data_IF_408103143230
#
_entry.id   IF_408103143230
#
_cell.length_a   1.000
_cell.length_b   1.000
_cell.length_c   1.000
_cell.angle_alpha   90.00
_cell.angle_beta   90.00
_cell.angle_gamma   90.00
#
_symmetry.space_group_name_H-M   'P 1'
#
loop_
_entity.id
_entity.type
_entity.pdbx_description
1 polymer ?
#
# COMPACT_ATOMS: atom_id res chain seq x y z
N UNK A 1 -4.99 16.40 5.53
CA UNK A 1 -4.34 15.19 5.38
C UNK A 1 -3.97 14.65 4.03
N UNK A 2 -2.94 13.92 4.33
CA UNK A 2 -2.42 13.78 2.60
C UNK A 2 -2.61 12.64 1.94
N UNK A 3 -3.27 12.41 1.11
CA UNK A 3 -3.69 11.26 0.61
C UNK A 3 -2.49 11.06 -0.56
N UNK A 4 -1.84 9.30 -0.93
CA UNK A 4 -0.98 9.18 -1.87
C UNK A 4 -1.64 7.91 -2.75
N UNK A 5 -1.79 7.71 -3.99
CA UNK A 5 -1.91 6.53 -4.54
C UNK A 5 -0.67 5.86 -4.65
N UNK A 6 -1.09 4.50 -4.46
CA UNK A 6 0.23 3.59 -4.45
C UNK A 6 -0.70 2.12 -5.54
N UNK A 7 0.51 1.63 -5.96
CA UNK A 7 0.24 0.16 -7.22
C UNK A 7 0.20 0.63 -8.37
N UNK A 8 0.53 1.61 -8.66
CA UNK A 8 0.16 2.75 -10.36
C UNK A 8 0.81 1.48 -11.38
N UNK A 9 1.85 1.03 -10.99
CA UNK A 9 2.97 0.15 -12.31
C UNK A 9 1.65 -1.06 -13.18
N UNK A 10 0.92 -1.60 -12.55
CA UNK A 10 0.12 -2.93 -13.11
C UNK A 10 -0.64 -2.14 -14.45
N UNK A 11 -0.73 -0.66 -15.16
CA UNK A 11 -0.79 -0.41 -16.31
C UNK A 11 -0.10 -0.52 -17.25
N UNK A 12 0.97 -0.48 -16.92
CA UNK A 12 2.37 0.34 -17.65
C UNK A 12 2.46 -1.70 -17.34
N UNK A 13 2.95 -2.74 -16.64
CA UNK A 13 3.44 -3.68 -16.55
C UNK A 13 2.29 -4.51 -18.05
N UNK A 14 1.18 -4.13 -17.78
CA UNK A 14 0.50 -5.29 -19.25
C UNK A 14 0.26 -4.70 -20.36
N UNK A 15 0.85 -3.73 -20.69
CA UNK A 15 0.60 -3.44 -22.20
C UNK A 15 -0.66 -2.64 -22.16
N UNK A 16 -1.23 -1.64 -21.26
CA UNK A 16 -2.14 -1.04 -20.89
C UNK A 16 -3.46 -2.31 -21.16
N UNK A 17 -3.38 -3.02 -20.52
CA UNK A 17 -4.03 -4.22 -20.27
C UNK A 17 -4.16 -5.33 -21.68
N UNK A 18 -3.32 -5.32 -22.74
CA UNK A 18 -3.21 -6.09 -23.67
C UNK A 18 -2.75 -7.28 -23.66
N UNK A 19 -2.00 -7.37 -22.78
CA UNK A 19 -1.08 -8.36 -22.05
C UNK A 19 -1.81 -9.49 -20.91
N UNK A 20 -2.67 -9.00 -20.89
CA UNK A 20 -3.71 -9.62 -19.77
C UNK A 20 -5.20 -9.74 -20.32
N UNK A 21 -5.41 -11.49 -20.01
CA UNK A 21 -6.87 -12.02 -20.98
C UNK A 21 -8.31 -11.28 -19.83
N UNK A 22 -7.99 -10.45 -18.46
CA UNK A 22 -9.27 -9.82 -18.04
C UNK A 22 -8.63 -8.53 -17.78
N UNK A 23 -9.81 -7.78 -17.21
CA UNK A 23 -9.51 -6.43 -16.80
C UNK A 23 -8.97 -6.40 -15.21
N UNK A 24 -7.98 -5.71 -15.41
CA UNK A 24 -6.92 -5.31 -14.14
C UNK A 24 -7.85 -4.68 -13.42
N UNK A 25 -8.19 -5.00 -12.13
CA UNK A 25 -8.46 -4.01 -10.76
C UNK A 25 -9.57 -4.85 -10.18
N UNK A 26 -10.38 -3.71 -9.16
CA UNK A 26 -11.50 -4.49 -8.59
C UNK A 26 -12.70 -4.15 -9.66
N UNK A 27 -13.59 -5.14 -9.87
CA UNK A 27 -14.56 -4.98 -11.18
C UNK A 27 -15.80 -3.44 -10.21
N UNK A 28 -16.25 -4.29 -9.20
CA UNK A 28 -17.04 -2.98 -8.68
C UNK A 28 -16.86 -1.70 -8.66
N UNK A 29 -15.33 -1.11 -8.83
CA UNK A 29 -15.09 0.07 -9.35
C UNK A 29 -14.44 0.71 -10.66
N UNK A 30 -14.85 -0.49 -11.47
CA UNK A 30 -14.67 -0.42 -13.21
C UNK A 30 -16.09 0.36 -13.74
N UNK A 31 -15.32 0.90 -14.62
CA UNK A 31 -16.60 1.52 -15.49
C UNK A 31 -17.15 0.45 -16.52
N UNK A 32 -18.25 0.73 -17.02
CA UNK A 32 -19.31 -0.05 -17.80
C UNK A 32 -18.61 -0.69 -19.11
N UNK A 33 -17.86 0.19 -19.75
CA UNK A 33 -17.22 0.21 -21.28
C UNK A 33 -15.98 -0.57 -20.87
N UNK A 34 -15.46 -1.31 -20.05
CA UNK A 34 -14.38 -1.98 -19.61
C UNK A 34 -14.80 -3.46 -19.65
N UNK A 35 -16.19 -3.02 -19.34
CA UNK A 35 -16.75 -5.18 -19.70
C UNK A 35 -17.44 -5.22 -20.81
N UNK A 36 -17.72 -4.48 -21.86
CA UNK A 36 -17.85 -4.27 -23.39
C UNK A 36 -17.07 -4.21 -24.35
N UNK A 37 -15.92 -4.06 -24.23
CA UNK A 37 -14.79 -3.68 -25.41
C UNK A 37 -13.82 -4.58 -25.36
N UNK A 38 -14.07 -5.98 -25.82
CA UNK A 38 -13.11 -6.76 -25.74
C UNK A 38 -12.03 -6.38 -26.63
N UNK A 39 -10.98 -6.60 -26.15
CA UNK A 39 -9.26 -6.67 -26.28
C UNK A 39 -9.15 -5.54 -27.34
N UNK A 40 -9.48 -4.56 -27.57
CA UNK A 40 -8.81 -3.42 -28.37
C UNK A 40 -8.88 -2.28 -28.31
N UNK A 41 -7.95 -1.69 -27.08
CA UNK A 41 -8.13 0.06 -26.77
C UNK A 41 -8.88 0.25 -25.85
N UNK A 42 -8.22 1.37 -25.18
CA UNK A 42 -9.21 2.07 -24.03
C UNK A 42 -9.67 1.71 -22.67
N UNK A 43 -8.72 1.02 -21.98
CA UNK A 43 -8.12 1.60 -20.81
C UNK A 43 -7.55 3.04 -20.85
N UNK A 44 -8.19 3.99 -21.22
CA UNK A 44 -8.50 5.11 -20.89
C UNK A 44 -8.00 5.53 -19.43
N UNK A 45 -7.50 6.89 -19.24
CA UNK A 45 -7.89 7.60 -17.95
C UNK A 45 -8.78 8.53 -17.55
N UNK A 46 -10.19 7.83 -18.59
CA UNK A 46 -11.30 8.62 -17.86
C UNK A 46 -12.13 7.16 -17.21
N UNK A 47 -11.54 5.90 -17.64
CA UNK A 47 -12.17 5.27 -16.38
C UNK A 47 -11.55 4.89 -15.09
N UNK A 48 -10.32 5.28 -14.93
CA UNK A 48 -9.96 6.25 -13.48
C UNK A 48 -10.62 7.49 -12.43
N UNK A 49 -11.18 8.01 -13.77
CA UNK A 49 -12.17 8.97 -13.37
C UNK A 49 -13.93 8.54 -13.08
N UNK A 50 -13.99 7.36 -13.64
CA UNK A 50 -15.18 6.62 -13.20
C UNK A 50 -15.19 6.12 -11.89
N UNK A 51 -13.81 5.65 -11.80
CA UNK A 51 -13.16 4.77 -10.54
C UNK A 51 -13.62 5.48 -9.06
N UNK A 52 -12.83 7.18 -9.50
CA UNK A 52 -13.03 8.42 -8.23
C UNK A 52 -14.59 8.36 -8.05
N UNK A 53 -15.57 8.55 -8.77
CA UNK A 53 -16.91 8.84 -8.71
C UNK A 53 -17.26 7.58 -7.85
N UNK A 54 -17.35 6.25 -7.75
CA UNK A 54 -17.39 5.00 -7.17
C UNK A 54 -17.15 5.39 -5.96
N UNK A 55 -16.11 5.35 -5.54
CA UNK A 55 -14.99 5.73 -4.74
C UNK A 55 -15.93 7.08 -3.38
N UNK A 56 -16.18 8.21 -4.36
CA UNK A 56 -16.91 9.22 -3.54
C UNK A 56 -17.97 9.03 -2.74
N UNK A 57 -18.82 7.82 -4.07
CA UNK A 57 -20.22 7.44 -3.89
C UNK A 57 -20.09 6.98 -2.86
N UNK A 58 -18.74 5.87 -2.52
CA UNK A 58 -19.05 4.84 -1.03
C UNK A 58 -18.50 5.90 0.33
N UNK A 59 -17.33 6.87 0.12
CA UNK A 59 -17.18 7.43 1.44
C UNK A 59 -18.66 8.24 1.87
N UNK A 60 -19.37 8.77 0.96
CA UNK A 60 -20.61 10.12 1.44
C UNK A 60 -21.78 9.51 1.62
N UNK A 61 -21.90 7.91 1.67
CA UNK A 61 -23.10 7.15 1.54
C UNK A 61 -22.81 6.54 3.16
N UNK A 62 -21.50 6.38 3.33
CA UNK A 62 -20.43 5.72 4.72
C UNK A 62 -21.00 4.26 4.59
N UNK A 63 -21.01 3.41 3.51
CA UNK A 63 -21.28 2.54 3.43
C UNK A 63 -20.70 1.65 1.81
N UNK A 64 -19.97 0.59 1.94
CA UNK A 64 -18.96 -0.45 0.85
C UNK A 64 -20.47 -0.65 0.11
N UNK A 65 -20.25 -0.14 -1.19
CA UNK A 65 -21.61 -0.73 -2.38
C UNK A 65 -21.15 -2.11 -2.80
N UNK A 66 -21.81 -3.19 -2.65
CA UNK A 66 -22.01 -4.48 -2.86
C UNK A 66 -21.55 -5.28 -2.13
N UNK A 67 -21.12 -4.85 -1.10
CA UNK A 67 -20.07 -5.84 -0.25
C UNK A 67 -20.31 -7.62 -0.29
N UNK A 68 -21.84 -7.66 -0.13
CA UNK A 68 -22.26 -9.26 -0.44
C UNK A 68 -22.24 -9.72 -1.57
N UNK A 69 -22.06 -9.18 -2.76
CA UNK A 69 -22.49 -9.75 -3.59
C UNK A 69 -21.53 -10.65 -4.56
N UNK A 70 -21.72 -11.58 -5.43
CA UNK A 70 -20.88 -12.36 -6.10
C UNK A 70 -20.18 -11.34 -7.17
N UNK A 71 -19.06 -11.92 -8.26
CA UNK A 71 -18.75 -11.74 -9.46
C UNK A 71 -19.65 -11.19 -10.42
N UNK A 72 -20.34 -12.20 -10.71
CA UNK A 72 -21.35 -12.02 -11.60
C UNK A 72 -22.58 -11.52 -11.52
N UNK A 73 -23.28 -10.71 -9.82
CA UNK A 73 -23.85 -10.08 -9.49
C UNK A 73 -23.51 -8.84 -9.65
N UNK A 74 -22.24 -8.28 -9.20
CA UNK A 74 -21.34 -7.63 -9.54
C UNK A 74 -21.29 -6.68 -11.13
N UNK A 75 -21.16 -7.61 -12.25
CA UNK A 75 -20.97 -7.36 -13.09
C UNK A 75 -22.38 -6.58 -13.45
N UNK A 76 -23.52 -7.54 -13.44
CA UNK A 76 -24.99 -7.29 -13.76
C UNK A 76 -25.28 -5.88 -13.45
N UNK A 77 -25.30 -5.55 -11.91
CA UNK A 77 -25.24 -4.19 -11.30
C UNK A 77 -24.36 -2.97 -12.35
N UNK A 78 -23.13 -3.35 -12.99
CA UNK A 78 -22.51 -2.31 -13.10
C UNK A 78 -22.88 -2.07 -14.60
N UNK A 79 -23.76 -3.25 -15.07
CA UNK A 79 -24.13 -2.89 -17.01
C UNK A 79 -25.53 -2.73 -16.62
N UNK A 80 -26.11 -2.80 -15.75
CA UNK A 80 -28.11 -2.14 -14.87
C UNK A 80 -27.20 -0.59 -15.34
N UNK A 81 -26.25 0.00 -14.75
CA UNK A 81 -26.34 1.48 -14.87
C UNK A 81 -26.12 1.99 -16.06
N UNK A 82 -25.51 1.52 -17.21
CA UNK A 82 -26.03 1.78 -18.40
C UNK A 82 -27.66 2.37 -19.15
N UNK A 83 -28.75 1.25 -18.27
CA UNK A 83 -29.97 2.00 -18.88
C UNK A 83 -30.56 2.45 -17.43
N UNK A 84 -30.22 3.25 -17.17
CA UNK A 84 -30.70 4.09 -16.25
C UNK A 84 -31.55 5.76 -16.54
N UNK A 85 -32.96 5.55 -16.12
CA UNK A 85 -33.70 7.09 -16.80
C UNK A 85 -32.78 8.47 -15.83
N UNK A 86 -32.10 7.81 -14.52
CA UNK A 86 -32.04 8.82 -13.60
C UNK A 86 -30.36 8.95 -13.60
N UNK A 87 -29.70 10.23 -12.98
CA UNK A 87 -28.22 9.68 -12.56
C UNK A 87 -28.08 8.36 -12.28
N UNK A 88 -26.49 8.51 -12.28
CA UNK A 88 -25.84 7.18 -11.88
C UNK A 88 -25.79 6.77 -10.37
N UNK A 89 -25.76 8.17 -9.61
CA UNK A 89 -25.61 8.37 -8.37
C UNK A 89 -26.63 8.40 -7.45
N UNK A 90 -27.94 9.10 -7.97
CA UNK A 90 -29.20 8.48 -7.31
C UNK A 90 -29.55 7.06 -7.00
N UNK A 91 -29.25 6.38 -8.24
CA UNK A 91 -29.75 5.02 -8.47
C UNK A 91 -28.76 4.30 -7.19
N UNK A 92 -27.33 4.47 -7.15
CA UNK A 92 -26.77 4.25 -5.93
C UNK A 92 -27.34 4.41 -4.60
N UNK A 93 -27.44 5.86 -4.31
CA UNK A 93 -28.42 5.92 -3.45
C UNK A 93 -29.47 5.60 -2.72
N UNK A 94 -30.46 5.26 -3.91
CA UNK A 94 -31.56 4.32 -4.16
C UNK A 94 -31.41 2.85 -3.42
N UNK A 95 -30.62 2.56 -3.88
CA UNK A 95 -29.95 0.99 -3.67
C UNK A 95 -29.48 0.53 -2.53
N UNK A 96 -28.84 1.66 -1.80
CA UNK A 96 -28.00 1.84 -0.66
C UNK A 96 -29.19 2.02 0.66
N UNK A 97 -30.92 2.43 -0.22
CA UNK A 97 -31.35 3.30 1.30
C UNK A 97 -30.80 4.59 1.99
N UNK A 98 -30.19 5.09 1.25
CA UNK A 98 -29.47 7.02 1.33
C UNK A 98 -29.83 8.18 0.85
N UNK A 99 -31.11 7.96 0.06
CA UNK A 99 -31.68 8.98 -0.80
C UNK A 99 -31.83 10.51 0.17
N UNK A 100 -31.81 10.36 1.19
CA UNK A 100 -31.92 11.09 2.23
C UNK A 100 -30.60 11.94 2.36
N UNK A 101 -29.62 10.94 2.45
CA UNK A 101 -27.83 11.44 2.55
C UNK A 101 -27.61 12.50 1.05
N UNK A 102 -28.04 11.60 0.00
CA UNK A 102 -28.09 12.38 -1.13
C UNK A 102 -28.01 13.98 -1.47
N UNK A 103 -29.38 13.47 -0.83
CA UNK A 103 -30.46 15.17 -0.78
C UNK A 103 -30.02 16.30 0.09
N UNK A 104 -29.19 15.90 1.19
CA UNK A 104 -28.23 16.91 1.98
C UNK A 104 -27.24 17.08 1.67
N UNK A 105 -26.54 16.98 0.55
CA UNK A 105 -25.38 17.03 -0.15
C UNK A 105 -25.27 18.30 -0.29
N UNK A 106 -24.31 19.28 -0.68
CA UNK A 106 -23.80 20.52 -1.71
C UNK A 106 -24.29 20.33 -3.28
N UNK A 107 -24.80 21.31 -3.81
CA UNK A 107 -25.08 20.46 -5.35
C UNK A 107 -23.99 20.50 -5.74
N UNK A 108 -22.89 21.24 -5.54
CA UNK A 108 -21.46 21.49 -5.90
C UNK A 108 -20.98 19.62 -5.89
N UNK A 109 -21.28 19.23 -5.05
CA UNK A 109 -20.63 17.78 -4.93
C UNK A 109 -21.18 16.45 -5.62
N UNK A 110 -22.56 17.11 -6.01
CA UNK A 110 -23.71 16.02 -6.65
C UNK A 110 -23.17 16.05 -7.79
N UNK A 111 -22.94 17.63 -8.82
CA UNK A 111 -22.46 17.96 -10.21
C UNK A 111 -21.17 16.82 -10.29
N UNK A 112 -20.14 17.03 -8.98
CA UNK A 112 -18.90 16.60 -9.37
C UNK A 112 -18.77 15.33 -9.68
N UNK A 113 -19.70 14.43 -9.21
CA UNK A 113 -20.02 12.92 -8.87
C UNK A 113 -20.86 12.78 -9.89
N UNK A 114 -21.50 13.08 -10.09
CA UNK A 114 -22.39 13.38 -11.85
C UNK A 114 -21.44 13.15 -12.97
N UNK A 115 -20.89 13.73 -13.04
CA UNK A 115 -19.65 14.24 -14.27
C UNK A 115 -18.64 12.95 -13.82
N UNK A 116 -18.16 12.47 -13.12
CA UNK A 116 -17.44 11.58 -12.90
C UNK A 116 -18.34 9.95 -12.81
N UNK A 117 -19.36 9.81 -12.51
CA UNK A 117 -20.18 8.56 -13.00
C UNK A 117 -21.09 8.99 -14.37
N UNK A 118 -20.32 9.51 -15.08
CA UNK A 118 -20.98 9.33 -16.59
C UNK A 118 -20.70 8.02 -17.28
N UNK A 119 -21.53 7.08 -17.93
CA UNK A 119 -21.80 5.88 -18.57
C UNK A 119 -21.01 6.07 -19.54
N UNK A 120 -21.46 7.10 -20.77
CA UNK A 120 -20.71 7.29 -21.82
C UNK A 120 -19.45 7.99 -21.60
N UNK A 121 -17.89 7.36 -21.75
CA UNK A 121 -16.80 8.27 -21.38
C UNK A 121 -16.12 9.19 -22.54
N UNK A 122 -17.02 9.48 -23.72
CA UNK A 122 -16.77 10.94 -24.42
C UNK A 122 -17.37 11.97 -23.43
N UNK A 123 -18.39 12.11 -22.95
CA UNK A 123 -18.91 12.32 -21.90
C UNK A 123 -18.39 12.87 -20.65
N UNK A 124 -17.62 11.62 -20.59
CA UNK A 124 -16.77 12.47 -18.93
C UNK A 124 -15.89 12.39 -19.19
N UNK A 125 -15.71 13.81 -17.95
CA UNK A 125 -14.18 14.66 -17.98
C UNK A 125 -13.14 13.79 -18.14
N UNK A 126 -11.58 14.83 -18.35
CA UNK A 126 -10.47 14.21 -17.89
C UNK A 126 -10.25 14.98 -16.36
N UNK A 127 -8.93 14.28 -15.80
CA UNK A 127 -8.80 14.79 -14.79
C UNK A 127 -8.37 16.28 -14.55
N UNK A 128 -7.57 16.57 -15.68
CA UNK A 128 -7.00 17.94 -15.69
C UNK A 128 -8.58 18.51 -15.78
N UNK A 129 -9.48 18.54 -16.38
CA UNK A 129 -10.61 19.18 -16.19
C UNK A 129 -11.38 19.11 -14.73
N UNK A 130 -11.30 18.08 -14.05
CA UNK A 130 -12.07 18.03 -13.43
C UNK A 130 -11.13 18.70 -11.75
N UNK A 131 -9.72 19.23 -12.22
CA UNK A 131 -9.33 19.88 -11.47
C UNK A 131 -9.83 21.76 -11.10
N UNK A 132 -10.56 21.75 -12.32
CA UNK A 132 -11.57 22.88 -12.92
C UNK A 132 -12.25 23.44 -11.52
N UNK A 133 -12.83 22.13 -11.63
CA UNK A 133 -14.53 22.20 -10.72
C UNK A 133 -14.46 23.03 -9.90
N UNK A 134 -15.54 23.50 -9.54
CA UNK A 134 -15.94 24.50 -8.55
C UNK A 134 -15.90 23.83 -7.22
N UNK A 135 -15.51 22.50 -6.79
CA UNK A 135 -15.26 21.54 -5.39
C UNK A 135 -13.91 22.20 -5.33
N UNK A 136 -12.98 22.42 -6.34
CA UNK A 136 -11.49 22.52 -6.27
C UNK A 136 -11.10 24.09 -6.23
N UNK A 137 -12.31 24.94 -6.40
CA UNK A 137 -11.61 26.85 -6.20
C UNK A 137 -12.18 27.15 -5.17
N UNK A 138 -13.25 26.69 -4.33
CA UNK A 138 -12.81 27.43 -2.84
C UNK A 138 -11.66 26.74 -1.92
N UNK A 139 -11.37 27.99 -1.46
CA UNK A 139 -9.89 27.40 -0.36
C UNK A 139 -10.99 26.65 0.67
N UNK A 140 -10.28 25.44 0.62
CA UNK A 140 -10.32 24.09 1.59
C UNK A 140 -9.71 24.85 2.55
N UNK A 141 -10.96 25.55 3.27
CA UNK A 141 -10.21 25.75 4.74
C UNK A 141 -10.54 24.23 5.46
N UNK A 142 -9.09 24.08 5.88
CA UNK A 142 -9.19 22.43 6.79
C UNK A 142 -10.17 22.72 7.66
N UNK A 143 -11.42 22.93 8.04
CA UNK A 143 -12.17 22.47 9.18
C UNK A 143 -11.22 21.24 9.24
N UNK A 144 -10.93 21.57 10.39
CA UNK A 144 -9.76 20.22 11.04
C UNK A 144 -10.68 19.29 11.00
N UNK A 145 -10.85 18.17 10.08
CA UNK A 145 -11.18 16.72 9.51
C UNK A 145 -10.67 15.76 10.79
N UNK A 146 -11.37 16.46 11.77
CA UNK A 146 -10.82 16.05 13.25
C UNK A 146 -10.21 14.83 13.01
N UNK A 147 -8.80 14.79 13.30
CA UNK A 147 -7.83 13.26 12.96
C UNK A 147 -8.86 11.91 13.95
N UNK A 148 -9.44 12.56 14.58
CA UNK A 148 -9.89 11.69 15.70
C UNK A 148 -11.16 10.61 14.79
N UNK A 149 -11.63 11.38 13.75
CA UNK A 149 -12.78 10.06 13.49
C UNK A 149 -12.67 9.18 12.75
N UNK A 150 -11.07 9.07 12.00
CA UNK A 150 -10.91 7.87 10.82
C UNK A 150 -9.59 7.66 10.96
N UNK A 151 -9.08 7.71 12.34
CA UNK A 151 -7.53 7.51 12.14
C UNK A 151 -7.68 6.13 13.27
N UNK A 152 -7.36 5.06 12.28
CA UNK A 152 -6.78 3.63 12.62
C UNK A 152 -5.74 4.17 14.01
N UNK A 153 -5.93 3.36 15.07
CA UNK A 153 -5.23 3.57 16.08
C UNK A 153 -4.12 2.66 15.88
N UNK A 154 -4.00 2.08 15.08
CA UNK A 154 -2.60 1.57 14.53
C UNK A 154 -1.57 2.64 14.09
N UNK A 155 -2.23 3.65 12.87
CA UNK A 155 -1.87 4.89 11.88
C UNK A 155 -1.63 5.72 12.87
N UNK A 156 -2.20 6.18 14.30
CA UNK A 156 -1.89 7.10 15.18
C UNK A 156 -0.79 6.16 16.33
N UNK A 157 -0.67 5.14 16.01
CA UNK A 157 0.70 4.88 16.95
C UNK A 157 1.55 4.84 16.88
N UNK A 158 1.79 4.12 15.07
CA UNK A 158 2.38 3.95 14.21
C UNK A 158 3.42 5.35 13.98
N UNK A 159 2.54 7.03 13.61
CA UNK A 159 3.58 7.84 14.11
C UNK A 159 4.08 8.96 15.06
N UNK A 160 3.53 8.49 16.49
CA UNK A 160 4.17 7.89 17.30
C UNK A 160 5.30 7.42 17.45
N UNK A 161 5.13 6.56 17.01
CA UNK A 161 6.40 5.61 17.40
C UNK A 161 7.44 5.81 16.48
N UNK A 162 9.13 6.11 17.54
CA UNK A 162 10.37 6.95 16.53
C UNK A 162 10.69 6.08 15.60
N UNK A 163 10.51 4.74 15.49
CA UNK A 163 10.78 3.73 14.43
C UNK A 163 10.17 4.43 12.77
N UNK A 164 9.23 5.46 13.27
CA UNK A 164 8.41 5.39 11.95
C UNK A 164 9.14 6.95 10.87
N UNK A 165 10.08 7.26 11.39
CA UNK A 165 11.32 8.37 10.43
C UNK A 165 12.35 7.33 9.69
N UNK A 166 12.34 5.85 9.97
CA UNK A 166 13.18 5.43 10.09
C UNK A 166 12.75 5.02 7.89
N UNK A 167 13.53 4.53 7.12
CA UNK A 167 13.49 4.55 5.83
C UNK A 167 13.19 2.52 6.19
N UNK A 168 11.96 2.56 4.87
CA UNK A 168 11.32 1.01 5.05
C UNK A 168 12.04 -0.40 4.59
N UNK A 169 13.12 0.16 4.20
CA UNK A 169 14.37 -0.79 3.57
C UNK A 169 14.92 -1.65 5.06
N UNK A 170 15.27 -0.46 5.99
CA UNK A 170 16.47 -0.37 7.46
C UNK A 170 15.41 -1.07 8.40
N UNK A 171 13.91 -0.71 8.12
CA UNK A 171 12.77 -1.55 9.06
C UNK A 171 12.54 -2.62 9.14
N UNK A 172 12.44 -2.78 7.42
CA UNK A 172 12.60 -4.51 6.82
C UNK A 172 13.88 -5.06 7.36
N UNK A 173 14.99 -4.79 7.50
CA UNK A 173 16.46 -5.25 7.85
C UNK A 173 16.04 -5.55 9.47
N UNK A 174 15.68 -4.73 9.74
CA UNK A 174 15.91 -5.11 11.35
C UNK A 174 14.43 -6.01 12.01
N UNK A 175 13.51 -6.41 11.08
CA UNK A 175 12.32 -6.64 11.39
C UNK A 175 12.42 -8.07 10.91
N UNK A 176 13.34 -8.09 10.04
CA UNK A 176 14.00 -10.05 10.16
C UNK A 176 14.51 -10.42 11.23
N UNK A 177 15.76 -9.57 11.21
CA UNK A 177 17.05 -10.14 12.59
C UNK A 177 15.98 -9.67 13.64
N UNK A 178 14.52 -9.45 13.98
CA UNK A 178 13.93 -9.65 15.61
C UNK A 178 13.19 -10.96 14.84
N UNK A 179 13.41 -11.79 14.43
CA UNK A 179 13.23 -12.62 13.48
C UNK A 179 11.26 -12.93 13.02
N UNK A 180 10.95 -12.03 12.36
CA UNK A 180 10.49 -11.83 10.98
C UNK A 180 10.82 -12.39 9.63
N UNK A 181 9.89 -13.63 9.15
CA UNK A 181 10.03 -14.31 8.18
C UNK A 181 8.48 -13.79 7.68
N UNK A 182 8.93 -13.19 6.40
CA UNK A 182 8.22 -13.13 5.24
C UNK A 182 7.51 -14.52 4.76
N UNK A 183 8.11 -15.25 4.29
CA UNK A 183 7.63 -16.30 4.16
C UNK A 183 6.53 -17.24 5.07
N UNK A 184 7.04 -17.25 6.23
CA UNK A 184 6.19 -17.53 7.20
C UNK A 184 4.73 -16.88 7.55
N UNK A 185 4.81 -15.61 7.17
CA UNK A 185 3.12 -14.75 7.10
C UNK A 185 2.76 -14.88 5.89
N UNK A 186 3.25 -15.17 4.76
CA UNK A 186 2.44 -15.25 3.45
C UNK A 186 2.05 -16.28 3.57
N UNK A 187 2.90 -17.74 3.95
CA UNK A 187 2.21 -18.75 3.90
C UNK A 187 0.78 -18.88 5.00
N UNK A 188 1.06 -18.16 6.55
CA UNK A 188 -0.10 -17.97 6.99
C UNK A 188 -1.15 -17.42 6.23
N UNK A 189 -1.12 -16.27 5.32
CA UNK A 189 -2.02 -15.50 5.14
C UNK A 189 -2.54 -16.42 3.57
N UNK A 190 -2.13 -17.74 3.32
CA UNK A 190 -2.16 -18.56 2.26
C UNK A 190 -1.60 -18.09 0.53
N UNK A 191 -1.06 -17.16 1.02
CA UNK A 191 -0.46 -16.51 -0.73
C UNK A 191 0.68 -17.50 -0.98
N UNK A 192 1.46 -18.03 -0.05
CA UNK A 192 2.80 -19.19 -0.34
C UNK A 192 2.13 -20.38 -0.06
N UNK A 193 1.39 -20.86 -0.82
CA UNK A 193 1.45 -22.89 -0.68
C UNK A 193 2.10 -23.80 -1.45
N UNK A 194 2.47 -24.34 -0.80
CA UNK A 194 3.59 -25.11 -1.15
C UNK A 194 2.93 -26.48 -1.79
N UNK A 195 2.99 -26.65 -2.86
CA UNK A 195 2.06 -27.57 -3.65
C UNK A 195 3.46 -28.60 -4.18
N UNK A 196 3.00 -30.23 -4.40
CA UNK A 196 4.14 -31.00 -5.14
C UNK A 196 4.37 -30.43 -6.49
N UNK A 197 5.75 -30.70 -6.99
CA UNK A 197 5.87 -30.32 -8.30
C UNK A 197 5.19 -31.38 -9.03
N UNK A 198 4.61 -32.66 -8.82
CA UNK A 198 3.83 -33.79 -9.69
C UNK A 198 2.39 -33.55 -9.55
N UNK A 199 2.07 -32.15 -8.92
CA UNK A 199 0.10 -31.85 -8.92
C UNK A 199 0.29 -30.69 -9.73
N UNK A 200 1.70 -30.17 -10.45
CA UNK A 200 1.92 -29.07 -11.45
C UNK A 200 2.14 -29.12 -12.34
N UNK A 201 1.91 -30.40 -13.10
CA UNK A 201 2.15 -31.05 -14.19
C UNK A 201 0.84 -30.90 -14.87
N UNK A 202 0.50 -30.36 -16.46
CA UNK A 202 -0.52 -30.61 -17.25
C UNK A 202 -0.89 -32.25 -17.09
N UNK A 203 -2.07 -32.61 -17.58
CA UNK A 203 -2.76 -33.72 -17.18
C UNK A 203 -2.58 -34.13 -18.94
N UNK A 204 -2.79 -33.22 -19.84
CA UNK A 204 -2.37 -33.50 -21.60
C UNK A 204 -2.14 -31.87 -21.57
N UNK A 205 -1.00 -32.27 -22.65
CA UNK A 205 -0.26 -31.46 -23.53
C UNK A 205 -0.80 -31.61 -25.13
N UNK A 206 -1.30 -30.97 -25.48
CA UNK A 206 -1.43 -31.11 -27.13
C UNK A 206 -0.13 -30.69 -27.77
N UNK A 207 -0.23 -30.72 -28.74
CA UNK A 207 1.00 -30.78 -29.82
C UNK A 207 1.42 -29.66 -30.22
N UNK A 208 0.66 -28.55 -30.04
CA UNK A 208 0.33 -26.88 -30.59
C UNK A 208 1.16 -26.44 -29.27
N UNK A 209 1.45 -27.15 -28.18
CA UNK A 209 1.48 -26.42 -26.70
C UNK A 209 0.36 -26.25 -25.85
N UNK A 210 -0.86 -26.45 -25.92
CA UNK A 210 -1.53 -25.95 -24.50
C UNK A 210 -1.88 -27.21 -24.14
N UNK A 211 -2.06 -27.10 -22.59
CA UNK A 211 -1.67 -27.43 -21.94
C UNK A 211 -3.36 -27.93 -21.16
N UNK A 212 -3.72 -28.75 -20.58
CA UNK A 212 -5.30 -29.24 -19.68
C UNK A 212 -4.93 -30.21 -18.53
N UNK A 213 -5.61 -29.75 -18.15
CA UNK A 213 -6.68 -30.91 -16.51
C UNK A 213 -5.50 -30.13 -15.21
N UNK A 214 -4.93 -29.01 -15.30
CA UNK A 214 -4.30 -28.11 -14.24
C UNK A 214 -6.08 -27.68 -13.56
N UNK A 215 -6.49 -28.19 -12.57
CA UNK A 215 -7.33 -26.90 -11.73
C UNK A 215 -6.65 -25.85 -11.69
N UNK A 216 -7.49 -24.23 -12.05
CA UNK A 216 -6.88 -23.12 -12.12
C UNK A 216 -6.44 -22.85 -10.74
N UNK A 217 -4.59 -22.47 -10.65
CA UNK A 217 -4.59 -21.92 -9.34
C UNK A 217 -4.80 -20.55 -8.85
N UNK A 218 -5.66 -20.33 -7.66
CA UNK A 218 -5.51 -19.19 -7.48
C UNK A 218 -4.05 -18.50 -7.01
N UNK A 219 -3.41 -19.15 -6.81
CA UNK A 219 -1.68 -18.78 -6.66
C UNK A 219 -1.10 -18.34 -8.18
N UNK A 220 -1.89 -18.60 -9.07
CA UNK A 220 -0.98 -18.22 -10.65
C UNK A 220 -1.83 -16.48 -10.77
N UNK A 221 -3.39 -16.33 -9.67
CA UNK A 221 -3.66 -15.15 -9.87
C UNK A 221 -3.13 -14.09 -9.19
N UNK A 222 -3.35 -12.89 -10.25
CA UNK A 222 -3.25 -11.62 -9.06
C UNK A 222 -3.35 -11.44 -7.27
N UNK A 223 -3.23 -11.28 -6.39
CA UNK A 223 -3.71 -11.47 -5.61
C UNK A 223 -3.48 -9.60 -4.58
N UNK A 224 -4.34 -8.85 -4.81
CA UNK A 224 -4.09 -7.48 -4.03
C UNK A 224 -3.93 -7.70 -2.55
N UNK A 225 -4.02 -8.64 -2.33
CA UNK A 225 -4.61 -8.75 -0.66
C UNK A 225 -3.28 -7.97 -0.15
N UNK A 226 -3.01 -6.95 0.94
CA UNK A 226 -2.18 -6.23 1.88
C UNK A 226 -2.39 -6.66 3.10
N UNK A 227 -0.98 -7.56 3.31
CA UNK A 227 -0.88 -8.30 4.59
C UNK A 227 0.14 -7.25 5.53
N UNK A 228 -1.09 -7.12 6.77
CA UNK A 228 0.60 -6.01 7.71
C UNK A 228 1.16 -7.32 8.43
N UNK A 229 2.42 -7.19 8.32
CA UNK A 229 3.94 -7.41 9.03
C UNK A 229 4.11 -7.05 10.33
N UNK A 230 3.73 -7.90 11.45
CA UNK A 230 3.67 -7.50 12.72
C UNK A 230 5.09 -6.98 13.03
N UNK A 231 4.95 -5.96 13.83
CA UNK A 231 6.11 -5.26 14.42
C UNK A 231 6.68 -5.41 15.83
N UNK A 232 5.46 -5.63 16.49
CA UNK A 232 5.65 -5.77 17.78
C UNK A 232 6.55 -6.35 18.53
N UNK A 233 7.65 -7.56 18.13
CA UNK A 233 8.52 -8.00 18.41
C UNK A 233 9.78 -7.09 18.15
N UNK A 234 9.84 -6.10 17.27
CA UNK A 234 10.64 -5.65 17.05
C UNK A 234 10.57 -4.35 18.00
N UNK A 235 9.76 -3.78 17.81
CA UNK A 235 9.21 -2.83 18.86
C UNK A 235 9.78 -2.94 20.17
N UNK A 236 8.71 -4.20 20.76
CA UNK A 236 9.12 -4.59 22.15
C UNK A 236 11.03 -4.77 22.63
N UNK A 237 11.68 -5.40 21.28
CA UNK A 237 13.05 -5.68 21.68
C UNK A 237 14.17 -4.48 21.37
N UNK A 238 13.24 -3.36 21.27
CA UNK A 238 14.16 -1.67 21.16
C UNK A 238 13.23 -0.72 22.53
N UNK A 239 12.21 -1.17 23.04
CA UNK A 239 11.70 -0.38 24.13
C UNK A 239 11.97 0.59 24.69
N UNK A 240 13.20 -0.35 25.49
CA UNK A 240 14.22 -0.22 26.74
C UNK A 240 15.35 0.41 26.25
N UNK A 241 15.39 0.98 24.66
CA UNK A 241 16.66 1.78 24.36
C UNK A 241 16.53 3.66 24.57
N UNK A 242 17.19 4.21 25.33
CA UNK A 242 17.32 5.75 25.14
C UNK A 242 17.06 6.29 23.78
N UNK A 243 16.57 7.51 23.93
CA UNK A 243 16.23 8.19 22.68
C UNK A 243 17.67 8.77 21.95
N UNK A 244 19.06 9.03 22.66
CA UNK A 244 19.98 9.10 22.57
C UNK A 244 20.84 7.98 21.60
N UNK A 245 19.74 6.79 21.78
CA UNK A 245 20.76 5.53 20.48
C UNK A 245 20.05 6.12 19.44
N UNK A 246 18.74 6.46 19.41
CA UNK A 246 17.99 7.22 18.20
C UNK A 246 18.44 7.95 17.24
N UNK A 247 19.22 9.10 17.97
CA UNK A 247 19.68 10.34 17.82
C UNK A 247 21.69 10.44 18.09
N UNK A 248 22.27 9.43 18.14
CA UNK A 248 23.16 9.81 18.90
C UNK A 248 24.03 11.02 18.69
N UNK A 249 24.63 11.68 19.42
CA UNK A 249 25.49 12.91 19.21
C UNK A 249 26.82 12.57 19.00
N UNK A 250 27.07 12.79 17.67
CA UNK A 250 28.53 12.47 17.45
C UNK A 250 29.71 13.52 17.97
N UNK A 251 28.97 14.53 18.46
CA UNK A 251 30.24 15.85 18.25
C UNK A 251 30.60 16.49 19.91
N UNK A 252 29.83 15.56 21.12
CA UNK A 252 29.49 16.25 22.24
C UNK A 252 30.05 15.13 23.26
N UNK A 253 31.41 15.26 23.39
CA UNK A 253 31.66 14.28 24.57
C UNK A 253 31.64 15.12 25.97
N UNK A 254 30.12 15.30 26.49
CA UNK A 254 29.74 15.56 27.61
C UNK A 254 29.73 14.56 28.17
N UNK A 255 30.41 14.42 29.42
CA UNK A 255 31.15 12.98 30.66
C UNK A 255 29.70 13.25 31.42
N UNK A 256 29.02 14.04 31.69
CA UNK A 256 27.54 13.66 32.04
C UNK A 256 26.50 13.05 30.83
N UNK A 257 26.78 12.90 30.04
CA UNK A 257 25.75 12.27 28.75
C UNK A 257 26.67 11.11 28.28
N UNK A 258 28.15 10.74 28.23
CA UNK A 258 28.93 10.11 27.96
C UNK A 258 28.82 8.68 28.52
N UNK A 259 27.61 7.81 29.07
CA UNK A 259 27.74 6.73 29.44
C UNK A 259 27.81 6.12 27.78
N UNK A 260 28.80 5.59 27.19
CA UNK A 260 28.75 4.43 25.94
C UNK A 260 28.30 3.49 26.80
N UNK A 261 26.55 3.33 26.42
CA UNK A 261 26.18 1.89 26.69
C UNK A 261 26.25 0.82 25.58
N UNK A 262 27.52 0.40 25.59
CA UNK A 262 27.71 -0.22 24.34
C UNK A 262 26.54 -1.64 24.51
N UNK A 263 26.28 -2.08 23.82
CA UNK A 263 24.75 -2.90 23.88
C UNK A 263 25.84 -4.35 23.90
N UNK A 264 25.26 -5.15 25.12
CA UNK A 264 25.77 -6.21 25.41
C UNK A 264 25.99 -7.24 24.50
N UNK A 265 25.83 -7.30 23.65
CA UNK A 265 26.29 -8.01 22.37
C UNK A 265 27.57 -7.56 21.72
N UNK A 266 28.06 -6.11 22.21
CA UNK A 266 29.34 -5.59 21.76
C UNK A 266 30.52 -6.76 21.72
N UNK A 267 30.58 -6.96 23.07
CA UNK A 267 31.76 -8.15 23.53
C UNK A 267 31.52 -9.25 22.42
N UNK A 268 30.69 -9.87 22.38
CA UNK A 268 30.16 -11.44 21.52
C UNK A 268 31.25 -10.94 20.17
N UNK A 269 30.95 -12.76 19.73
CA UNK A 269 31.59 -12.66 18.47
C UNK A 269 31.00 -12.02 17.27
N UNK A 270 31.82 -11.71 16.42
CA UNK A 270 31.32 -10.81 15.15
C UNK A 270 29.91 -11.59 14.69
N UNK A 271 29.61 -13.31 14.56
CA UNK A 271 28.41 -13.79 14.21
C UNK A 271 27.44 -13.53 14.64
N UNK A 272 27.36 -13.33 16.14
CA UNK A 272 26.30 -12.80 17.34
C UNK A 272 25.89 -11.60 17.03
N UNK A 273 26.83 -10.32 16.62
CA UNK A 273 26.28 -9.34 16.91
C UNK A 273 25.75 -8.79 15.24
N UNK A 274 26.18 -9.37 14.02
CA UNK A 274 25.49 -9.23 12.94
C UNK A 274 24.44 -10.13 12.93
N UNK A 275 23.83 -10.55 13.96
CA UNK A 275 22.02 -11.26 13.88
C UNK A 275 21.33 -10.54 15.05
N UNK A 276 22.18 -9.81 15.81
CA UNK A 276 21.70 -9.25 17.55
C UNK A 276 20.96 -7.98 16.76
N UNK A 277 19.75 -7.66 17.39
CA UNK A 277 19.07 -6.78 16.84
C UNK A 277 19.08 -5.38 17.24
N UNK A 278 19.70 -5.05 18.41
CA UNK A 278 19.84 -3.79 19.10
C UNK A 278 21.23 -3.16 18.67
N UNK A 279 22.05 -4.26 18.34
CA UNK A 279 23.79 -3.70 18.27
C UNK A 279 23.63 -3.09 16.68
N UNK A 280 22.77 -3.98 15.94
CA UNK A 280 22.87 -3.54 14.36
C UNK A 280 21.66 -2.43 14.40
N UNK A 281 20.63 -2.34 15.12
CA UNK A 281 20.11 -0.62 15.21
C UNK A 281 21.24 0.15 15.66
N UNK A 282 21.80 -0.24 16.52
CA UNK A 282 22.95 0.89 16.62
C UNK A 282 23.66 1.40 15.63
N UNK A 283 24.33 0.50 14.95
CA UNK A 283 25.04 0.37 13.97
C UNK A 283 24.73 1.36 12.80
N UNK A 284 23.52 0.59 12.46
CA UNK A 284 23.10 1.40 11.02
C UNK A 284 22.57 2.91 11.44
N UNK A 285 22.03 2.99 12.91
CA UNK A 285 21.79 4.84 13.23
C UNK A 285 22.98 5.22 13.06
N UNK A 286 24.14 4.85 13.69
CA UNK A 286 25.51 5.84 13.90
C UNK A 286 25.97 6.09 12.52
N UNK A 287 25.85 5.08 11.17
CA UNK A 287 26.48 5.28 10.54
C UNK A 287 25.38 6.08 9.31
N UNK A 288 24.20 5.87 9.31
CA UNK A 288 23.57 7.20 8.89
C UNK A 288 23.46 8.82 9.32
N UNK A 289 23.95 8.88 10.26
CA UNK A 289 24.66 10.04 10.84
C UNK A 289 26.07 10.36 10.36
N UNK A 290 26.72 9.21 10.84
CA UNK A 290 28.19 9.53 10.15
C UNK A 290 28.69 9.54 8.60
N UNK A 291 27.63 9.28 8.01
CA UNK A 291 27.81 9.09 6.44
C UNK A 291 27.17 10.52 6.13
N UNK A 292 26.23 10.92 6.91
CA UNK A 292 25.51 12.30 6.34
C UNK A 292 26.91 13.61 6.57
N UNK A 293 27.52 13.19 7.30
CA UNK A 293 28.87 14.11 7.62
C UNK A 293 29.82 13.70 7.47
N UNK A 294 30.15 12.96 5.99
CA UNK A 294 31.16 12.89 5.08
C UNK A 294 31.32 13.78 4.08
N UNK A 295 33.00 14.68 3.61
CA UNK A 295 34.01 13.60 4.25
C UNK A 295 34.47 13.79 5.22
N UNK A 296 33.79 15.02 6.37
CA UNK A 296 34.57 15.35 7.54
C UNK A 296 35.01 14.13 8.76
N UNK A 297 34.07 13.56 8.70
CA UNK A 297 33.65 12.28 9.95
C UNK A 297 34.54 10.94 8.85
N UNK A 298 36.01 10.99 8.12
CA UNK A 298 36.23 9.58 7.50
C UNK A 298 36.64 8.97 8.61
N UNK A 299 37.61 9.76 9.37
CA UNK A 299 38.31 8.85 10.49
C UNK A 299 37.45 8.45 11.49
N UNK A 300 36.41 8.70 11.89
CA UNK A 300 35.42 8.35 12.77
C UNK A 300 34.49 6.90 12.17
N UNK A 301 34.36 7.10 10.86
CA UNK A 301 34.02 5.63 9.88
C UNK A 301 34.85 4.81 10.25
N UNK A 302 36.04 5.00 10.06
CA UNK A 302 37.21 4.19 9.65
C UNK A 302 37.00 3.03 11.28
N UNK A 303 37.32 4.63 12.31
CA UNK A 303 37.42 3.67 13.33
C UNK A 303 36.32 3.11 13.55
N UNK A 304 35.06 3.38 13.63
CA UNK A 304 33.86 2.48 13.74
C UNK A 304 33.78 1.39 12.69
N UNK A 305 34.34 1.07 11.48
CA UNK A 305 34.30 -0.40 10.41
C UNK A 305 35.09 -0.76 11.41
N UNK A 306 36.59 -0.28 11.94
CA UNK A 306 37.77 -1.35 12.28
C UNK A 306 37.16 -2.83 13.49
N UNK A 307 35.55 -1.97 14.10
CA UNK A 307 35.11 -3.00 15.07
C UNK A 307 34.41 -3.72 14.34
N UNK A 308 33.99 -4.26 13.04
CA UNK A 308 32.82 -5.32 12.59
C UNK A 308 33.75 -5.96 11.59
N UNK A 309 35.16 -5.66 11.47
CA UNK A 309 35.85 -6.03 10.38
C UNK A 309 36.94 -7.11 11.02
N UNK A 310 36.48 -8.51 10.59
CA UNK A 310 36.98 -9.81 10.89
C UNK A 310 38.67 -9.47 11.06
N UNK A 311 39.80 -9.66 11.62
CA UNK A 311 40.81 -9.43 11.40
C UNK A 311 41.14 -10.30 10.36
N UNK A 312 42.19 -9.90 9.41
CA UNK A 312 42.69 -10.60 8.26
C UNK A 312 44.03 -11.54 8.98
N UNK A 313 43.87 -12.68 8.49
CA UNK A 313 44.21 -13.73 9.18
C UNK A 313 46.23 -13.56 8.69
#
# INVERSE_FOLDING_TARGET
>A
GSAQLFNYGLYYMTGGGADVLFPIGSPKYMAPEVFLLQGRGQSSIKVDVWSLGMILTELLLGQKLWANLKLGQILRKILSLLHCDTTTLERLAREADKLAVLESLPDSIKDFINACLQTTPSLRPTPSQLLKHEVFTQEFEPEVLSPSTIIDQRVKNWRNNLLSERPLQELYYLWRLAGGDLQAELKKQGLVRSKPPILSLPNLVLLEGTAFGQSRDQATLLDLRVVPLPLDTLVQRLSHLPLTVYYPLTETKSAILGVEEQSDAASLPLVIRERDTEYQFRRVILYDRLLKGYPYKKAAILKEAHKDVPPLY
#
